data_IF_037113998198
#
_entry.id   IF_037113998198
#
_cell.length_a   1.000
_cell.length_b   1.000
_cell.length_c   1.000
_cell.angle_alpha   90.00
_cell.angle_beta   90.00
_cell.angle_gamma   90.00
#
_symmetry.space_group_name_H-M   'P 1'
#
loop_
_entity.id
_entity.type
_entity.pdbx_description
1 polymer ?
#
# COMPACT_ATOMS: atom_id res chain seq x y z
N UNK A 1 0.46 25.68 -23.42
CA UNK A 1 1.27 26.03 -22.30
C UNK A 1 1.98 25.27 -22.37
N UNK A 2 3.48 25.29 -22.01
CA UNK A 2 4.77 24.51 -21.82
C UNK A 2 4.73 23.82 -21.01
N UNK A 3 4.19 23.00 -20.23
CA UNK A 3 4.29 21.85 -18.95
C UNK A 3 6.16 21.55 -18.70
N UNK A 4 6.27 21.42 -17.69
CA UNK A 4 7.70 20.86 -17.11
C UNK A 4 7.81 19.54 -18.00
N UNK A 5 9.24 19.47 -18.27
CA UNK A 5 9.49 18.01 -18.96
C UNK A 5 8.93 16.76 -18.34
N UNK A 6 8.75 16.74 -17.23
CA UNK A 6 8.36 15.93 -16.19
C UNK A 6 6.96 15.15 -16.52
N UNK A 7 6.25 15.85 -17.19
CA UNK A 7 5.00 15.56 -16.84
C UNK A 7 4.37 15.01 -18.29
N UNK A 8 5.30 15.39 -19.26
CA UNK A 8 5.07 14.73 -20.37
C UNK A 8 5.19 13.19 -20.88
N UNK A 9 5.61 12.26 -20.43
CA UNK A 9 5.44 10.93 -20.01
C UNK A 9 4.54 10.44 -18.79
N UNK A 10 4.01 11.18 -18.26
CA UNK A 10 2.95 10.54 -17.39
C UNK A 10 1.43 10.82 -17.38
N UNK A 11 1.09 9.08 -18.12
CA UNK A 11 0.32 8.57 -18.12
C UNK A 11 -0.86 8.82 -16.94
N UNK A 12 -1.99 9.01 -17.61
CA UNK A 12 -3.33 9.27 -16.67
C UNK A 12 -3.33 7.95 -16.15
N UNK A 13 -3.90 7.38 -14.68
CA UNK A 13 -4.14 6.34 -14.40
C UNK A 13 -5.44 5.62 -15.07
N UNK A 14 -5.08 4.34 -15.86
CA UNK A 14 -6.07 3.75 -16.24
C UNK A 14 -7.13 3.21 -14.99
N UNK A 15 -6.54 2.95 -14.09
CA UNK A 15 -7.94 2.88 -12.73
C UNK A 15 -8.10 4.24 -12.56
N UNK A 16 -8.56 5.12 -13.08
CA UNK A 16 -8.74 6.67 -12.80
C UNK A 16 -10.25 6.86 -13.57
N UNK A 17 -9.94 5.74 -15.22
CA UNK A 17 -10.95 5.83 -15.78
C UNK A 17 -12.06 4.48 -15.38
N UNK A 18 -11.96 3.54 -14.87
CA UNK A 18 -11.87 3.08 -14.00
C UNK A 18 -13.14 3.61 -13.25
N UNK A 19 -12.68 4.66 -12.45
CA UNK A 19 -13.51 4.26 -11.38
C UNK A 19 -14.51 5.52 -11.46
N UNK A 20 -14.66 6.20 -12.82
CA UNK A 20 -15.84 7.07 -13.26
C UNK A 20 -16.87 5.67 -13.85
N UNK A 21 -16.65 4.55 -13.94
CA UNK A 21 -17.74 3.43 -14.30
C UNK A 21 -18.29 3.08 -12.87
N UNK A 22 -17.53 2.98 -11.80
CA UNK A 22 -17.86 2.43 -10.60
C UNK A 22 -18.52 3.11 -9.67
N UNK A 23 -19.38 4.62 -9.50
CA UNK A 23 -20.79 4.45 -9.37
C UNK A 23 -21.76 4.86 -9.62
N UNK A 24 -22.00 3.95 -10.86
CA UNK A 24 -23.20 3.29 -11.66
C UNK A 24 -23.62 3.03 -10.98
N UNK A 25 -25.36 2.95 -10.53
CA UNK A 25 -26.07 2.00 -10.10
C UNK A 25 -25.95 1.22 -10.94
N UNK A 26 -26.02 -0.44 -10.04
CA UNK A 26 -25.91 -1.63 -10.61
C UNK A 26 -24.90 -2.46 -11.23
N UNK A 27 -23.52 -2.06 -10.44
CA UNK A 27 -23.13 -2.85 -10.62
C UNK A 27 -21.89 -2.84 -9.21
N UNK A 28 -21.36 -3.73 -8.96
CA UNK A 28 -20.58 -4.67 -7.98
C UNK A 28 -19.46 -4.27 -8.51
N UNK A 29 -18.55 -3.59 -7.51
CA UNK A 29 -16.99 -3.32 -7.68
C UNK A 29 -16.08 -3.86 -6.81
N UNK A 30 -15.27 -4.75 -7.32
CA UNK A 30 -14.34 -5.58 -6.86
C UNK A 30 -13.03 -4.42 -7.11
N UNK A 31 -13.09 -3.78 -7.77
CA UNK A 31 -11.95 -2.79 -8.17
C UNK A 31 -11.40 -1.68 -7.19
N UNK A 32 -12.32 -1.72 -6.40
CA UNK A 32 -11.33 -0.67 -5.40
C UNK A 32 -10.63 -0.93 -4.16
N UNK A 33 -9.52 -0.28 -3.66
CA UNK A 33 -8.71 -0.35 -2.71
C UNK A 33 -8.42 0.56 -1.43
N UNK A 34 -10.21 0.32 -1.59
CA UNK A 34 -10.71 1.09 -0.26
C UNK A 34 -11.08 0.33 1.26
N UNK A 35 -10.71 0.99 2.52
CA UNK A 35 -11.58 0.39 3.42
C UNK A 35 -13.31 0.23 3.26
N UNK A 36 -13.82 -0.64 4.05
CA UNK A 36 -15.23 -0.12 3.92
C UNK A 36 -15.98 0.35 5.43
N UNK A 37 -16.55 1.88 4.55
CA UNK A 37 -17.10 2.48 5.66
C UNK A 37 -17.82 1.99 6.78
N UNK A 38 -18.55 1.06 6.58
CA UNK A 38 -19.59 0.81 7.42
C UNK A 38 -18.31 -0.28 8.50
N UNK A 39 -17.20 -0.37 8.79
CA UNK A 39 -16.60 -0.66 9.64
C UNK A 39 -15.53 0.30 10.77
N UNK A 40 -15.43 1.59 9.80
CA UNK A 40 -15.41 2.59 10.82
C UNK A 40 -15.63 2.83 12.30
N UNK A 41 -15.10 2.92 12.89
CA UNK A 41 -15.58 3.74 14.76
C UNK A 41 -15.94 5.08 14.37
N UNK A 42 -17.32 5.08 13.94
CA UNK A 42 -17.45 6.84 13.47
C UNK A 42 -17.61 7.33 15.27
N UNK A 43 -18.16 6.57 16.38
CA UNK A 43 -18.38 7.07 17.76
C UNK A 43 -16.94 7.73 18.31
N UNK A 44 -16.23 6.25 17.88
CA UNK A 44 -14.77 6.60 18.72
C UNK A 44 -14.66 7.74 18.14
N UNK A 45 -14.21 8.17 16.92
CA UNK A 45 -13.27 9.08 16.06
C UNK A 45 -14.13 10.51 16.07
N UNK A 46 -15.64 10.42 16.68
CA UNK A 46 -16.71 11.41 17.20
C UNK A 46 -15.52 12.08 18.72
N UNK A 47 -15.57 11.18 19.27
CA UNK A 47 -15.54 11.50 20.86
C UNK A 47 -13.84 11.77 20.52
N UNK A 48 -12.73 11.16 20.25
CA UNK A 48 -11.55 12.02 19.61
C UNK A 48 -11.28 13.05 18.93
N UNK A 49 -12.30 12.94 18.44
CA UNK A 49 -12.07 15.00 17.82
C UNK A 49 -12.58 15.75 18.45
N UNK A 50 -13.66 15.51 19.62
CA UNK A 50 -14.03 16.35 20.86
C UNK A 50 -12.83 16.47 21.59
N UNK A 51 -12.06 15.60 22.02
CA UNK A 51 -11.37 15.79 23.01
C UNK A 51 -10.42 16.28 22.22
N UNK A 52 -9.57 15.83 20.95
CA UNK A 52 -8.51 16.66 20.85
C UNK A 52 -8.79 18.33 20.48
N UNK A 53 -9.68 18.57 20.38
CA UNK A 53 -10.24 20.20 20.29
C UNK A 53 -10.16 20.88 21.86
N UNK A 54 -10.79 20.15 22.86
CA UNK A 54 -10.99 19.82 24.57
C UNK A 54 -9.32 19.83 24.82
N UNK A 55 -8.80 19.45 24.74
CA UNK A 55 -7.30 19.01 24.90
C UNK A 55 -5.93 19.41 24.73
N UNK A 56 -5.64 19.94 23.26
CA UNK A 56 -5.08 21.06 22.28
C UNK A 56 -5.53 21.70 21.62
N UNK A 57 -6.50 22.55 21.66
CA UNK A 57 -7.08 23.57 21.40
C UNK A 57 -6.63 24.52 20.34
N UNK A 58 -5.28 24.76 20.86
CA UNK A 58 -4.63 25.62 20.01
C UNK A 58 -3.59 25.06 18.74
N UNK A 59 -3.26 24.01 19.34
CA UNK A 59 -2.31 23.38 18.46
C UNK A 59 -3.33 22.31 17.43
N UNK A 60 -4.16 22.21 17.87
CA UNK A 60 -5.25 21.43 16.85
C UNK A 60 -5.66 21.99 15.55
N UNK A 61 -5.63 24.10 16.14
CA UNK A 61 -6.48 24.71 15.12
C UNK A 61 -4.97 25.89 14.34
N UNK A 62 -3.93 25.57 14.90
CA UNK A 62 -2.78 26.51 14.69
C UNK A 62 -1.30 25.71 13.18
N UNK A 63 -0.80 26.21 12.83
CA UNK A 63 0.25 25.62 12.14
C UNK A 63 0.53 24.66 13.09
N UNK A 64 1.14 23.61 12.91
CA UNK A 64 2.48 22.71 13.52
C UNK A 64 3.44 22.62 13.10
N UNK A 65 4.76 21.99 14.22
CA UNK A 65 5.95 21.34 13.09
C UNK A 65 5.76 20.68 11.75
N UNK A 66 6.31 20.26 10.81
CA UNK A 66 6.81 19.74 9.74
C UNK A 66 7.23 18.23 10.22
N UNK A 67 7.56 18.13 11.12
CA UNK A 67 8.11 16.52 11.26
C UNK A 67 6.80 15.96 12.11
N UNK A 68 5.73 16.87 12.94
CA UNK A 68 4.48 16.32 13.34
C UNK A 68 4.39 16.80 14.44
N UNK A 69 3.33 16.24 15.21
CA UNK A 69 2.32 16.71 16.41
C UNK A 69 2.80 15.57 17.19
N UNK A 70 3.81 15.64 18.21
CA UNK A 70 4.42 15.12 19.78
C UNK A 70 3.69 13.81 20.11
N UNK A 71 2.23 14.42 19.83
CA UNK A 71 1.24 13.18 21.28
C UNK A 71 1.50 12.39 20.05
N UNK A 72 1.23 12.53 18.50
CA UNK A 72 0.60 11.08 17.75
C UNK A 72 2.15 10.92 17.51
N UNK A 73 3.27 11.46 16.73
CA UNK A 73 4.32 10.58 16.97
C UNK A 73 4.57 9.87 18.75
N UNK A 74 4.03 10.02 19.53
CA UNK A 74 4.52 8.90 20.57
C UNK A 74 3.66 7.49 20.61
N UNK A 75 2.41 7.87 20.09
CA UNK A 75 1.10 6.80 19.96
C UNK A 75 1.50 5.65 18.61
N UNK A 76 2.25 6.64 17.62
CA UNK A 76 2.64 5.66 16.50
C UNK A 76 4.26 5.18 16.42
N UNK A 77 4.94 5.27 17.78
CA UNK A 77 6.11 5.18 18.17
C UNK A 77 5.60 3.70 18.81
N UNK A 78 4.86 4.04 20.23
CA UNK A 78 4.41 2.53 20.99
C UNK A 78 3.71 1.73 19.77
N UNK A 79 2.89 1.96 18.80
CA UNK A 79 2.19 1.11 17.82
C UNK A 79 3.27 0.05 17.04
N UNK A 80 4.43 0.82 16.78
CA UNK A 80 5.44 0.14 15.94
C UNK A 80 6.29 -0.54 17.06
N UNK A 81 6.29 -0.70 18.24
CA UNK A 81 7.55 -1.26 19.14
C UNK A 81 6.37 -2.66 19.51
N UNK A 82 5.31 -2.20 19.43
CA UNK A 82 4.35 -3.70 19.53
C UNK A 82 4.28 -4.67 18.23
N UNK A 83 4.65 -4.07 17.46
CA UNK A 83 5.31 -4.87 16.07
C UNK A 83 6.82 -5.11 15.95
N UNK A 84 7.35 -5.05 17.05
CA UNK A 84 8.93 -5.21 17.53
C UNK A 84 9.88 -3.91 16.60
N UNK A 85 9.09 -2.87 16.29
CA UNK A 85 10.49 -1.70 16.02
C UNK A 85 10.06 -0.58 16.71
N UNK A 86 11.51 0.00 17.40
CA UNK A 86 11.65 0.05 18.59
C UNK A 86 12.29 1.55 18.10
N UNK A 87 11.19 2.47 18.23
CA UNK A 87 11.94 4.27 17.29
C UNK A 87 11.40 5.02 18.53
N UNK A 88 12.83 5.95 18.34
CA UNK A 88 12.46 7.30 18.88
C UNK A 88 11.57 8.16 17.69
N UNK A 89 10.60 9.07 18.54
CA UNK A 89 9.81 10.15 18.45
C UNK A 89 10.72 11.13 16.92
N UNK A 90 11.93 11.19 17.19
CA UNK A 90 12.69 12.04 16.18
C UNK A 90 13.27 11.44 14.86
N UNK A 91 12.82 9.76 15.21
CA UNK A 91 13.68 9.11 14.22
C UNK A 91 12.77 8.78 12.74
N UNK A 92 11.56 9.52 13.17
CA UNK A 92 10.35 9.68 11.69
C UNK A 92 9.73 11.20 11.30
N UNK A 93 9.08 11.26 10.73
CA UNK A 93 8.08 12.11 10.31
C UNK A 93 6.99 12.03 10.31
N UNK A 94 5.44 12.65 10.21
CA UNK A 94 4.41 12.53 10.26
C UNK A 94 4.10 12.87 8.69
N UNK A 95 3.26 11.88 7.84
CA UNK A 95 2.88 12.68 6.19
C UNK A 95 1.70 12.23 6.07
N UNK A 96 1.37 13.49 5.30
CA UNK A 96 -0.14 13.53 4.26
C UNK A 96 -0.42 11.99 3.91
N UNK A 97 -0.21 10.95 4.52
CA UNK A 97 -0.46 9.47 3.97
C UNK A 97 1.15 8.72 3.06
N UNK A 98 1.23 7.76 3.36
CA UNK A 98 2.46 7.12 2.50
C UNK A 98 2.59 7.42 1.57
N UNK A 99 1.58 7.81 0.64
CA UNK A 99 2.06 8.75 -0.86
C UNK A 99 2.60 9.72 -0.72
N UNK A 100 2.67 10.65 0.52
CA UNK A 100 3.43 11.93 0.56
C UNK A 100 5.22 11.47 1.15
N UNK A 101 4.90 10.30 1.86
CA UNK A 101 6.31 9.63 2.28
C UNK A 101 7.31 9.11 0.78
N UNK A 102 6.78 8.50 -0.25
CA UNK A 102 6.65 8.19 -1.62
C UNK A 102 7.65 9.30 -2.19
N UNK A 103 6.64 10.48 -2.21
CA UNK A 103 7.13 11.46 -2.95
C UNK A 103 8.18 11.99 -2.61
N UNK A 104 8.42 12.52 -0.70
CA UNK A 104 9.63 12.96 -0.21
C UNK A 104 10.58 12.33 -0.60
N UNK A 105 10.93 11.11 -0.24
CA UNK A 105 12.01 10.39 -1.23
C UNK A 105 12.17 10.04 -2.38
N UNK A 106 11.10 9.99 -3.19
CA UNK A 106 11.59 10.54 -4.56
C UNK A 106 12.08 11.68 -4.84
N UNK A 107 11.50 12.69 -4.45
CA UNK A 107 12.01 14.38 -4.35
C UNK A 107 13.41 14.13 -3.99
N UNK A 108 13.70 13.79 -2.78
CA UNK A 108 15.17 13.77 -2.23
C UNK A 108 16.09 13.04 -3.01
N UNK A 109 15.60 12.02 -3.36
CA UNK A 109 16.75 10.54 -4.05
C UNK A 109 16.66 10.32 -6.10
N UNK A 110 15.67 11.12 -6.37
CA UNK A 110 15.64 10.74 -7.85
C UNK A 110 15.47 12.07 -8.31
N UNK A 111 16.39 11.39 -9.63
CA UNK A 111 16.55 12.70 -11.15
C UNK A 111 16.38 12.23 -12.17
N UNK A 112 16.18 12.77 -13.46
CA UNK A 112 16.18 12.00 -14.73
C UNK A 112 17.53 10.85 -14.82
N UNK A 113 16.75 9.54 -15.50
CA UNK A 113 17.30 8.32 -15.85
C UNK A 113 18.30 7.53 -14.27
N UNK A 114 17.88 8.20 -13.42
CA UNK A 114 17.68 7.04 -11.81
C UNK A 114 16.84 5.78 -12.50
N UNK A 115 17.71 4.61 -11.54
CA UNK A 115 16.58 3.59 -11.94
C UNK A 115 16.12 3.41 -10.54
N UNK A 116 15.39 2.81 -10.21
CA UNK A 116 14.58 1.96 -9.31
C UNK A 116 14.41 0.35 -9.88
N UNK A 117 14.20 -0.44 -8.59
CA UNK A 117 14.01 -1.60 -8.57
C UNK A 117 12.26 -1.26 -7.99
N UNK A 118 11.42 -2.30 -8.49
CA UNK A 118 10.64 -2.49 -8.14
C UNK A 118 9.76 -4.38 -7.89
N UNK A 119 9.03 -4.32 -7.19
CA UNK A 119 8.24 -5.61 -7.53
C UNK A 119 7.38 -6.15 -8.76
N UNK A 120 7.14 -6.71 -9.45
CA UNK A 120 6.73 -6.84 -10.61
C UNK A 120 5.69 -8.29 -9.95
N UNK A 121 4.41 -8.10 -10.38
CA UNK A 121 3.60 -6.76 -9.96
C UNK A 121 3.86 -5.92 -8.62
N UNK A 122 3.31 -4.20 -8.44
CA UNK A 122 3.70 -3.72 -7.66
C UNK A 122 2.55 -2.74 -7.45
N UNK A 123 2.93 -1.50 -7.07
CA UNK A 123 1.35 -0.77 -6.46
C UNK A 123 1.87 0.57 -7.51
N UNK A 124 0.77 0.82 -9.02
CA UNK A 124 0.48 1.65 -9.71
C UNK A 124 1.35 3.13 -9.57
N UNK A 125 0.97 3.88 -8.03
CA UNK A 125 1.17 5.11 -8.17
C UNK A 125 2.44 4.78 -7.46
N UNK A 126 3.15 3.94 -6.82
CA UNK A 126 4.27 3.94 -6.67
C UNK A 126 5.05 4.27 -7.83
N UNK A 127 4.79 3.28 -8.97
CA UNK A 127 5.51 3.47 -10.58
C UNK A 127 5.18 4.78 -11.01
N UNK A 128 4.10 5.24 -10.84
CA UNK A 128 3.98 6.80 -11.44
C UNK A 128 4.51 7.58 -10.68
N UNK A 129 4.73 7.82 -9.40
CA UNK A 129 5.90 8.80 -8.46
C UNK A 129 6.87 8.92 -9.39
N UNK A 130 7.66 7.34 -9.17
CA UNK A 130 8.69 7.48 -9.67
C UNK A 130 9.09 7.59 -11.31
N UNK A 131 8.39 7.87 -11.93
CA UNK A 131 8.36 8.10 -13.52
C UNK A 131 8.05 9.44 -13.53
N UNK A 132 7.13 9.88 -12.07
CA UNK A 132 7.18 12.04 -12.40
C UNK A 132 8.39 11.92 -12.03
N UNK A 133 9.34 11.65 -11.22
CA UNK A 133 10.56 12.17 -11.10
C UNK A 133 11.58 11.19 -12.26
N UNK A 134 11.06 11.24 -13.42
CA UNK A 134 12.04 10.76 -13.98
C UNK A 134 12.84 9.72 -14.43
N UNK A 135 12.54 8.65 -13.33
CA UNK A 135 13.35 7.31 -13.15
C UNK A 135 12.77 6.16 -13.78
N UNK A 136 13.95 5.42 -14.47
CA UNK A 136 13.28 4.25 -14.88
C UNK A 136 13.49 3.16 -14.02
N UNK A 137 11.76 2.57 -14.44
CA UNK A 137 11.77 1.34 -13.56
C UNK A 137 12.25 -0.01 -13.40
N UNK A 138 12.22 -0.83 -13.23
CA UNK A 138 13.03 -2.24 -13.33
C UNK A 138 12.38 -3.45 -12.83
N UNK A 139 11.66 -4.50 -13.48
CA UNK A 139 10.90 -5.06 -12.49
C UNK A 139 11.59 -6.20 -12.07
N UNK A 140 11.09 -6.35 -10.90
CA UNK A 140 11.93 -7.81 -10.11
C UNK A 140 10.99 -8.50 -9.56
N UNK A 141 11.18 -9.91 -10.35
CA UNK A 141 10.21 -10.66 -10.35
C UNK A 141 9.62 -11.17 -8.87
N UNK A 142 8.42 -11.64 -8.82
CA UNK A 142 7.91 -12.12 -7.69
C UNK A 142 7.23 -13.60 -7.37
N UNK A 143 7.29 -14.09 -6.55
CA UNK A 143 6.34 -15.42 -5.94
C UNK A 143 5.35 -15.51 -4.88
N UNK A 144 4.83 -16.81 -4.62
CA UNK A 144 4.04 -16.86 -3.35
C UNK A 144 4.59 -15.96 -2.00
N UNK A 145 6.01 -16.13 -2.03
CA UNK A 145 6.71 -15.74 -1.27
C UNK A 145 7.61 -14.67 -0.97
N UNK A 146 6.93 -13.58 -2.00
CA UNK A 146 7.38 -12.04 -2.70
C UNK A 146 8.36 -12.07 -3.52
N UNK A 147 9.12 -11.10 -3.48
CA UNK A 147 10.37 -10.69 -4.38
C UNK A 147 11.55 -11.74 -4.17
N UNK A 148 12.21 -12.69 -5.26
CA UNK A 148 13.26 -13.76 -5.56
C UNK A 148 14.49 -12.50 -5.26
N UNK A 149 14.91 -12.84 -4.47
CA UNK A 149 15.97 -12.49 -3.70
C UNK A 149 17.25 -12.44 -4.39
N UNK A 150 17.49 -13.64 -5.69
CA UNK A 150 18.29 -14.11 -6.17
C UNK A 150 18.43 -13.55 -7.51
N UNK A 151 17.36 -13.39 -7.84
CA UNK A 151 16.74 -12.28 -9.46
C UNK A 151 17.50 -10.76 -8.80
N UNK A 152 16.55 -10.49 -7.16
CA UNK A 152 17.13 -8.79 -6.90
C UNK A 152 18.30 -8.41 -6.80
N UNK A 153 19.45 -10.03 -6.23
CA UNK A 153 20.59 -9.24 -6.41
C UNK A 153 21.31 -9.10 -7.25
N UNK A 154 21.09 -9.73 -8.83
CA UNK A 154 21.07 -10.03 -10.26
C UNK A 154 21.15 -8.47 -10.52
N UNK A 155 19.85 -7.95 -10.52
CA UNK A 155 19.62 -6.51 -11.32
C UNK A 155 20.00 -5.67 -10.33
N UNK A 156 20.17 -5.65 -8.90
CA UNK A 156 21.12 -4.68 -8.19
C UNK A 156 22.69 -4.79 -9.27
N UNK A 157 23.46 -5.74 -8.43
CA UNK A 157 24.43 -5.50 -9.41
C UNK A 157 23.85 -5.07 -10.77
N UNK A 158 23.95 -5.30 -11.49
CA UNK A 158 23.73 -5.10 -13.41
C UNK A 158 23.07 -3.17 -12.97
N UNK A 159 22.21 -3.26 -12.40
CA UNK A 159 21.62 -1.61 -12.94
C UNK A 159 21.96 -1.06 -11.80
N UNK A 160 22.43 -1.05 -10.83
CA UNK A 160 22.72 -0.36 -9.43
C UNK A 160 22.00 1.07 -9.26
N UNK A 161 21.01 0.37 -8.88
CA UNK A 161 19.63 1.53 -8.76
C UNK A 161 19.79 2.06 -7.62
N UNK A 162 19.21 3.74 -7.29
CA UNK A 162 19.39 4.66 -6.28
C UNK A 162 18.37 4.00 -5.18
N UNK A 163 16.89 3.20 -5.85
CA UNK A 163 16.05 2.45 -4.41
C UNK A 163 15.66 1.28 -4.99
N UNK A 164 15.52 0.71 -4.49
CA UNK A 164 14.16 -0.62 -4.29
C UNK A 164 12.91 -0.35 -2.89
N UNK A 165 11.88 -0.65 -4.26
CA UNK A 165 10.69 -0.23 -3.83
C UNK A 165 9.89 -1.85 -3.36
N UNK A 166 9.53 -2.10 -1.95
CA UNK A 166 8.84 -3.42 -1.91
C UNK A 166 7.60 -2.91 -1.07
N UNK A 167 7.13 -3.82 -1.20
CA UNK A 167 5.68 -4.26 0.00
C UNK A 167 5.53 -5.47 0.50
N UNK A 168 6.21 -5.25 1.24
CA UNK A 168 6.76 -6.78 2.15
C UNK A 168 5.24 -7.65 2.73
N UNK A 169 4.58 -7.19 3.02
CA UNK A 169 3.31 -7.55 3.90
C UNK A 169 2.33 -7.52 2.79
N UNK A 170 1.38 -8.58 2.89
CA UNK A 170 -0.01 -8.49 2.26
C UNK A 170 0.09 -7.66 0.33
N UNK A 171 1.24 -7.83 -0.17
CA UNK A 171 1.58 -6.83 -1.22
C UNK A 171 0.07 -6.36 -2.19
N UNK A 172 0.15 -5.08 -2.74
CA UNK A 172 -0.33 -4.61 -3.63
C UNK A 172 -0.17 -4.81 -5.24
N UNK A 173 -0.15 -5.80 -5.87
CA UNK A 173 -1.36 -6.25 -6.14
C UNK A 173 -1.92 -7.63 -5.75
N UNK A 174 -0.42 -8.52 -5.35
CA UNK A 174 -0.06 -9.66 -5.57
C UNK A 174 -0.82 -10.03 -4.20
N UNK A 175 -1.18 -9.63 -2.78
CA UNK A 175 -1.65 -10.09 -1.56
C UNK A 175 -0.29 -10.97 -0.89
N UNK A 176 1.29 -10.87 -1.85
CA UNK A 176 2.13 -12.24 -1.23
C UNK A 176 2.77 -11.37 0.08
N UNK A 177 3.36 -12.27 0.73
CA UNK A 177 4.07 -11.77 1.72
C UNK A 177 5.58 -12.24 1.68
N UNK A 178 6.52 -10.90 1.98
CA UNK A 178 7.79 -11.83 1.78
C UNK A 178 8.40 -12.26 3.28
N UNK A 179 8.80 -13.70 3.24
CA UNK A 179 9.41 -14.40 4.05
C UNK A 179 10.02 -14.20 5.06
N UNK A 180 10.73 -15.03 6.18
CA UNK A 180 11.28 -13.87 7.13
C UNK A 180 12.91 -14.09 6.60
N UNK A 181 13.00 -15.39 5.50
CA UNK A 181 14.45 -15.49 4.92
C UNK A 181 15.04 -14.62 4.07
N UNK A 182 13.84 -14.01 3.39
CA UNK A 182 14.08 -12.91 2.02
C UNK A 182 14.15 -11.94 3.05
N UNK A 183 12.99 -11.40 3.79
CA UNK A 183 13.36 -10.47 4.79
C UNK A 183 15.09 -10.16 4.99
N UNK A 184 15.25 -10.87 5.68
CA UNK A 184 17.12 -11.02 6.65
C UNK A 184 17.56 -10.57 4.60
N UNK A 185 17.66 -11.48 3.97
CA UNK A 185 18.25 -11.17 2.71
C UNK A 185 17.98 -9.90 1.62
N UNK A 186 16.96 -9.24 1.74
CA UNK A 186 16.51 -8.16 1.41
C UNK A 186 17.53 -6.84 2.49
N UNK A 187 17.79 -7.10 3.57
CA UNK A 187 18.60 -6.63 4.49
C UNK A 187 19.39 -6.32 4.39
N UNK A 188 20.45 -7.68 4.23
CA UNK A 188 21.74 -7.69 3.57
C UNK A 188 22.53 -7.13 2.27
N UNK A 189 21.27 -7.28 1.36
CA UNK A 189 21.70 -6.67 0.03
C UNK A 189 21.43 -5.09 0.29
N UNK A 190 20.62 -4.32 0.62
CA UNK A 190 20.82 -3.07 0.94
C UNK A 190 21.78 -3.10 1.64
N UNK A 191 22.85 -3.03 2.73
CA UNK A 191 23.92 -2.94 3.41
C UNK A 191 24.90 -3.39 2.27
N UNK A 192 24.89 -4.26 1.89
CA UNK A 192 25.77 -4.74 0.94
C UNK A 192 26.26 -3.86 -0.56
N UNK A 193 25.05 -3.60 -1.05
CA UNK A 193 25.26 -2.80 -2.23
C UNK A 193 25.22 -1.08 -1.72
N UNK A 194 24.66 -0.63 -0.59
CA UNK A 194 24.23 0.48 -0.12
C UNK A 194 23.23 0.90 -1.04
N UNK A 195 22.39 0.62 -1.18
CA UNK A 195 20.89 0.69 -2.05
C UNK A 195 20.25 0.98 -0.95
N UNK A 196 19.17 2.12 -1.09
CA UNK A 196 18.20 2.53 -0.14
C UNK A 196 16.76 1.36 -0.20
N UNK A 197 16.36 0.99 0.21
CA UNK A 197 15.26 -0.25 0.31
C UNK A 197 14.08 0.80 0.80
N UNK A 198 12.59 1.17 0.28
CA UNK A 198 11.85 1.59 0.84
C UNK A 198 10.79 0.68 1.02
N UNK A 199 10.20 0.07 2.46
CA UNK A 199 8.91 -0.70 2.63
C UNK A 199 8.16 -0.06 3.13
N UNK A 200 7.02 -0.37 2.24
CA UNK A 200 6.06 -0.04 2.05
C UNK A 200 4.76 -0.38 2.98
N UNK A 201 4.36 -0.74 4.18
CA UNK A 201 3.55 -1.59 4.98
C UNK A 201 2.21 -0.79 5.16
N UNK A 202 1.10 -0.43 4.10
CA UNK A 202 0.19 0.11 5.07
C UNK A 202 -1.12 -1.26 5.14
N UNK A 203 -0.63 -2.67 4.84
CA UNK A 203 -1.20 -3.74 5.40
C UNK A 203 -0.92 -4.74 6.48
N UNK A 204 0.17 -4.40 7.10
CA UNK A 204 0.75 -5.16 7.98
C UNK A 204 -0.17 -5.50 9.14
N UNK A 205 -0.99 -5.03 9.68
CA UNK A 205 -2.25 -5.15 10.68
C UNK A 205 -3.15 -6.17 9.94
N UNK A 206 -3.66 -6.13 8.37
CA UNK A 206 -4.99 -6.50 8.11
C UNK A 206 -4.63 -8.08 8.00
N UNK A 207 -3.78 -8.55 9.20
CA UNK A 207 -3.72 -9.95 8.76
C UNK A 207 -4.97 -10.82 9.41
N UNK A 208 -5.26 -12.12 8.46
CA UNK A 208 -5.85 -12.98 9.17
C UNK A 208 -6.09 -13.86 10.58
N UNK A 209 -5.29 -15.11 10.40
CA UNK A 209 -5.35 -15.87 11.49
C UNK A 209 -4.01 -15.68 12.16
N UNK A 210 -2.80 -15.49 11.47
CA UNK A 210 -1.40 -15.01 12.36
C UNK A 210 -0.86 -13.93 11.85
N UNK A 211 0.08 -13.28 12.21
CA UNK A 211 0.38 -12.22 12.15
C UNK A 211 1.63 -12.37 11.23
N UNK A 212 1.73 -11.39 10.32
CA UNK A 212 2.78 -11.57 9.58
C UNK A 212 4.21 -11.70 9.97
N UNK A 213 5.66 -12.08 8.81
CA UNK A 213 6.79 -11.93 9.72
C UNK A 213 7.24 -10.07 10.73
N UNK A 214 8.16 -10.46 11.04
CA UNK A 214 8.33 -8.94 11.55
C UNK A 214 8.37 -7.31 10.45
N UNK A 215 8.61 -6.82 10.07
CA UNK A 215 8.88 -5.51 9.24
C UNK A 215 10.26 -5.95 9.27
N UNK A 216 10.89 -5.24 7.94
CA UNK A 216 12.35 -4.65 7.30
C UNK A 216 12.54 -3.94 8.38
N UNK A 217 12.20 -2.74 9.19
CA UNK A 217 12.14 -2.21 10.26
C UNK A 217 12.82 -2.78 11.54
N UNK A 218 11.57 -3.77 12.15
CA UNK A 218 12.12 -4.42 12.99
C UNK A 218 13.18 -4.87 13.19
N UNK A 219 13.57 -5.84 11.58
CA UNK A 219 14.89 -6.82 11.42
C UNK A 219 15.79 -6.25 11.47
N UNK A 220 16.08 -4.57 10.97
CA UNK A 220 17.11 -4.43 10.51
C UNK A 220 18.19 -3.95 11.43
N UNK A 221 18.01 -4.34 13.07
CA UNK A 221 18.84 -4.25 13.80
C UNK A 221 19.76 -5.23 14.27
N UNK A 222 19.05 -6.30 13.28
CA UNK A 222 19.48 -7.86 13.97
C UNK A 222 20.54 -7.83 12.33
N UNK A 223 20.58 -6.83 11.13
CA UNK A 223 21.68 -6.67 10.10
C UNK A 223 22.01 -5.98 10.17
N UNK A 224 23.71 -5.98 10.52
CA UNK A 224 24.49 -4.75 10.61
C UNK A 224 24.85 -4.13 9.03
N UNK A 225 24.21 -2.83 9.61
CA UNK A 225 25.29 -1.90 8.43
C UNK A 225 23.35 -1.42 7.67
N UNK A 226 22.36 -2.58 7.90
CA UNK A 226 21.34 -2.40 6.87
C UNK A 226 20.48 -0.85 7.27
N UNK A 227 20.02 -0.40 8.21
CA UNK A 227 19.55 0.33 8.84
C UNK A 227 19.69 1.58 8.15
N UNK A 228 20.84 1.98 7.98
CA UNK A 228 21.31 3.26 6.41
C UNK A 228 20.85 3.25 5.55
N UNK A 229 20.26 1.87 5.17
CA UNK A 229 19.34 1.63 3.80
C UNK A 229 18.44 1.40 3.77
N UNK A 230 17.18 1.71 5.07
CA UNK A 230 16.06 1.14 4.87
C UNK A 230 15.42 2.69 5.28
N UNK A 231 13.97 2.83 4.39
CA UNK A 231 13.36 3.90 5.06
C UNK A 231 12.09 2.63 4.84
N UNK A 232 11.27 3.23 5.91
CA UNK A 232 9.91 2.76 6.28
C UNK A 232 9.07 4.11 5.82
N UNK A 233 7.43 3.37 5.18
CA UNK A 233 6.48 3.78 5.20
C UNK A 233 5.23 3.55 5.30
N UNK A 234 4.69 3.86 6.71
CA UNK A 234 3.77 3.65 7.07
C UNK A 234 2.87 4.09 7.26
N UNK A 235 1.18 3.77 7.05
CA UNK A 235 -0.09 4.67 7.09
C UNK A 235 -1.48 4.07 8.29
N UNK A 236 -2.16 5.29 8.56
CA UNK A 236 -3.39 5.05 9.62
C UNK A 236 -4.65 4.47 8.68
N UNK A 237 -4.14 4.47 6.71
CA UNK A 237 -5.06 5.05 6.07
C UNK A 237 -6.20 3.70 6.09
N UNK A 238 -5.56 2.31 6.20
CA UNK A 238 -6.56 1.13 6.30
C UNK A 238 -6.71 0.48 7.79
N UNK A 239 -6.20 1.05 9.14
CA UNK A 239 -6.33 0.45 10.03
C UNK A 239 -7.60 1.84 11.32
N UNK A 240 -7.42 2.98 10.70
CA UNK A 240 -7.96 3.67 11.08
C UNK A 240 -9.23 4.63 10.14
N UNK A 241 -8.66 5.45 9.39
CA UNK A 241 -9.29 6.69 8.46
C UNK A 241 -8.62 6.88 7.24
N UNK A 242 -9.15 6.38 6.11
CA UNK A 242 -8.14 7.33 5.27
C UNK A 242 -8.45 8.41 4.77
N UNK A 243 -9.59 8.81 5.13
CA UNK A 243 -10.01 10.31 5.17
C UNK A 243 -9.03 11.25 5.96
N UNK A 244 -8.31 10.90 6.98
CA UNK A 244 -6.90 11.51 7.86
C UNK A 244 -6.18 12.13 6.95
N UNK A 245 -5.49 10.98 6.19
CA UNK A 245 -4.90 11.33 5.17
C UNK A 245 -3.46 11.35 6.17
N UNK A 246 -3.45 10.58 7.07
CA UNK A 246 -2.13 10.33 8.03
C UNK A 246 -1.32 9.14 7.64
N UNK A 247 0.30 9.34 7.93
CA UNK A 247 1.15 8.56 7.40
C UNK A 247 2.24 8.64 7.99
N UNK A 248 3.79 7.88 7.94
CA UNK A 248 4.48 8.21 8.40
C UNK A 248 6.24 7.74 7.39
N UNK A 249 7.03 8.64 8.23
CA UNK A 249 7.84 8.16 6.92
C UNK A 249 9.40 7.70 8.95
N UNK A 250 9.78 6.77 8.43
CA UNK A 250 11.35 6.37 9.29
C UNK A 250 12.31 6.52 7.79
N UNK A 251 13.20 6.87 8.21
CA UNK A 251 14.44 6.85 7.14
C UNK A 251 15.58 7.41 7.85
N UNK A 252 16.82 7.11 7.08
CA UNK A 252 18.19 7.93 7.94
C UNK A 252 18.18 8.97 7.89
N UNK A 253 18.86 9.33 9.12
CA UNK A 253 19.01 11.23 9.31
C UNK A 253 19.33 11.39 8.24
N UNK A 254 19.78 11.84 7.77
CA UNK A 254 20.58 12.39 6.16
C UNK A 254 19.16 12.50 5.56
N UNK A 255 18.62 11.51 5.16
CA UNK A 255 17.74 11.34 3.90
C UNK A 255 16.14 11.97 4.96
N UNK A 256 15.85 11.90 5.83
CA UNK A 256 14.91 12.55 7.07
C UNK A 256 14.73 13.69 7.31
N UNK A 257 16.24 14.19 7.11
CA UNK A 257 16.81 15.45 7.27
C UNK A 257 16.31 16.67 5.58
N UNK A 258 16.39 16.00 5.01
CA UNK A 258 15.99 16.33 3.45
C UNK A 258 14.54 16.74 3.07
N UNK A 259 14.14 15.39 3.84
CA UNK A 259 12.11 15.23 3.78
C UNK A 259 11.77 16.15 4.46
N UNK A 260 12.07 16.12 5.85
CA UNK A 260 11.79 17.56 6.43
C UNK A 260 11.54 19.00 5.27
N UNK A 261 13.26 19.09 4.81
CA UNK A 261 13.07 20.04 4.23
C UNK A 261 12.40 20.75 2.76
N UNK A 262 12.19 19.30 1.94
CA UNK A 262 11.02 19.13 1.30
C UNK A 262 9.72 19.16 1.36
N UNK A 263 9.55 18.71 2.67
CA UNK A 263 8.17 18.61 3.55
C UNK A 263 7.80 19.97 3.40
N UNK A 264 8.09 21.49 3.80
CA UNK A 264 8.10 22.60 4.34
C UNK A 264 7.66 23.38 2.76
N UNK A 265 8.50 22.95 2.09
CA UNK A 265 7.93 23.59 0.69
C UNK A 265 6.78 22.66 -0.26
N UNK A 266 6.21 21.66 0.48
CA UNK A 266 5.42 21.30 -0.40
C UNK A 266 3.68 20.92 0.54
N UNK A 267 3.61 21.38 1.88
CA UNK A 267 2.52 21.23 2.93
C UNK A 267 2.73 22.06 3.84
N UNK A 268 3.54 22.88 4.53
CA UNK A 268 4.34 22.88 5.33
C UNK A 268 4.58 22.06 6.49
N UNK A 269 3.15 21.76 7.00
CA UNK A 269 2.45 20.45 7.32
C UNK A 269 1.74 19.57 7.09
N UNK A 270 1.54 18.41 8.21
CA UNK A 270 0.08 17.92 7.74
C UNK A 270 -0.84 18.34 8.88
N UNK A 271 -2.21 18.26 8.08
CA UNK A 271 -3.11 18.93 8.91
C UNK A 271 -3.29 18.48 10.61
N UNK A 272 -3.24 19.73 11.37
CA UNK A 272 -2.87 19.39 12.73
C UNK A 272 -3.97 19.13 13.42
N UNK A 273 -5.04 18.99 12.94
CA UNK A 273 -6.66 18.91 13.33
C UNK A 273 -6.54 17.32 13.07
N UNK A 274 -6.36 17.02 12.37
CA UNK A 274 -6.15 15.11 11.78
C UNK A 274 -5.30 14.81 12.38
N UNK A 275 -3.70 14.91 12.99
CA UNK A 275 -3.32 14.46 13.87
C UNK A 275 -3.45 14.63 15.33
N UNK A 276 -4.06 15.57 15.54
CA UNK A 276 -4.34 15.43 17.17
C UNK A 276 -5.78 14.31 17.70
N UNK A 277 -6.53 14.74 16.47
CA UNK A 277 -7.64 13.51 16.33
C UNK A 277 -7.51 12.26 16.32
N UNK A 278 -6.55 11.45 15.99
CA UNK A 278 -5.52 10.22 15.25
C UNK A 278 -4.92 10.61 16.79
N UNK A 279 -4.12 11.15 17.10
CA UNK A 279 -3.51 10.76 18.80
C UNK A 279 -4.21 10.74 20.03
N UNK A 280 -5.86 11.56 20.03
CA UNK A 280 -6.55 11.12 20.35
C UNK A 280 -7.13 9.98 20.83
N UNK A 281 -8.07 9.41 19.67
CA UNK A 281 -8.06 8.35 19.30
C UNK A 281 -7.05 6.89 19.44
N UNK A 282 -6.11 6.85 19.48
CA UNK A 282 -5.06 5.92 19.74
C UNK A 282 -4.89 6.13 20.80
N UNK A 283 -4.88 7.16 21.87
CA UNK A 283 -4.62 7.28 23.25
C UNK A 283 -5.99 6.46 23.97
N UNK A 284 -7.01 6.61 23.30
CA UNK A 284 -7.91 5.90 23.95
C UNK A 284 -7.85 4.55 24.14
N UNK A 285 -7.14 3.49 23.20
CA UNK A 285 -6.79 2.34 23.25
C UNK A 285 -8.17 1.75 22.48
N UNK A 286 -9.16 2.41 21.86
CA UNK A 286 -9.85 1.64 21.02
C UNK A 286 -9.23 1.43 19.55
N UNK A 287 -8.15 1.42 19.29
CA UNK A 287 -7.64 0.84 17.81
C UNK A 287 -7.72 -0.53 17.73
N UNK A 288 -7.17 -1.22 18.83
CA UNK A 288 -6.72 -2.94 18.78
C UNK A 288 -8.33 -3.90 18.54
N UNK A 289 -9.32 -2.86 19.05
CA UNK A 289 -10.76 -3.80 18.60
C UNK A 289 -10.64 -3.10 17.37
N UNK A 290 -11.11 -1.83 17.09
CA UNK A 290 -11.20 -1.83 15.43
C UNK A 290 -10.48 -2.50 14.81
N UNK A 291 -9.16 -2.68 14.64
CA UNK A 291 -8.46 -3.41 13.79
C UNK A 291 -9.43 -4.48 14.02
N UNK A 292 -9.30 -5.29 14.98
CA UNK A 292 -9.73 -6.84 15.07
C UNK A 292 -10.89 -7.39 14.43
N UNK A 293 -12.15 -6.14 14.88
CA UNK A 293 -13.36 -6.08 13.76
C UNK A 293 -13.06 -6.06 12.37
N UNK A 294 -12.28 -5.54 11.73
CA UNK A 294 -11.77 -5.33 10.42
C UNK A 294 -11.10 -6.54 9.34
N UNK A 295 -10.36 -7.31 10.50
CA UNK A 295 -9.65 -8.61 10.13
C UNK A 295 -10.52 -9.39 9.94
N UNK A 296 -11.56 -9.54 11.28
CA UNK A 296 -12.44 -10.60 11.31
C UNK A 296 -13.46 -10.29 9.85
N UNK A 297 -13.80 -8.83 9.60
CA UNK A 297 -14.59 -8.99 8.50
C UNK A 297 -13.66 -9.01 7.03
N UNK A 298 -12.97 -8.88 6.96
CA UNK A 298 -11.68 -9.15 5.76
C UNK A 298 -11.75 -10.85 5.48
N UNK A 299 -11.25 -11.60 6.72
CA UNK A 299 -11.04 -12.67 6.75
C UNK A 299 -12.36 -13.38 6.05
N UNK A 300 -13.38 -12.85 6.46
CA UNK A 300 -15.00 -13.95 5.90
C UNK A 300 -14.94 -13.90 4.53
N UNK A 301 -14.92 -12.18 4.27
CA UNK A 301 -15.44 -12.07 3.08
C UNK A 301 -14.27 -12.51 2.09
N UNK A 302 -12.68 -12.73 1.91
CA UNK A 302 -11.58 -13.10 1.56
C UNK A 302 -12.28 -14.71 1.04
N UNK A 303 -12.30 -15.55 2.42
CA UNK A 303 -12.38 -16.93 2.33
C UNK A 303 -13.62 -17.20 1.65
N UNK A 304 -14.65 -16.34 1.35
CA UNK A 304 -16.07 -16.62 1.12
C UNK A 304 -16.19 -16.50 -1.18
N UNK A 305 -14.98 -15.20 -0.64
CA UNK A 305 -14.73 -14.80 -2.68
C UNK A 305 -13.94 -15.62 -2.81
N UNK A 306 -12.80 -16.51 -2.26
CA UNK A 306 -11.71 -16.96 -2.60
C UNK A 306 -13.18 -19.07 -2.69
N UNK A 307 -13.72 -19.70 -1.74
CA UNK A 307 -15.16 -20.37 -2.17
C UNK A 307 -15.55 -19.87 -3.67
N UNK A 308 -16.27 -19.14 -3.64
CA UNK A 308 -17.06 -18.83 -5.10
C UNK A 308 -16.38 -18.42 -6.46
N UNK A 309 -14.73 -18.34 -6.08
CA UNK A 309 -13.80 -18.38 -7.38
C UNK A 309 -13.78 -19.76 -7.74
N UNK A 310 -13.22 -20.28 -6.45
CA UNK A 310 -12.87 -21.48 -6.82
C UNK A 310 -14.53 -22.50 -7.70
N UNK A 311 -15.40 -22.40 -7.23
CA UNK A 311 -16.63 -22.75 -7.53
C UNK A 311 -17.28 -22.23 -9.56
N UNK A 312 -17.16 -20.94 -9.21
CA UNK A 312 -17.78 -20.80 -10.61
C UNK A 312 -16.39 -20.70 -11.15
N UNK A 313 -15.24 -20.03 -11.61
CA UNK A 313 -14.14 -20.12 -12.42
C UNK A 313 -13.46 -21.38 -12.45
N UNK A 314 -13.27 -22.47 -11.72
CA UNK A 314 -12.45 -23.60 -11.49
C UNK A 314 -11.04 -23.17 -12.36
N UNK A 315 -10.95 -24.10 -13.46
CA UNK A 315 -9.34 -24.12 -14.25
C UNK A 315 -9.63 -22.76 -14.67
N UNK A 316 -10.58 -21.81 -15.33
CA UNK A 316 -9.87 -20.80 -16.18
C UNK A 316 -9.40 -19.08 -14.96
N UNK A 317 -8.85 -19.29 -14.22
CA UNK A 317 -8.24 -19.04 -13.12
C UNK A 317 -7.62 -19.46 -11.69
N UNK A 318 -6.30 -18.78 -11.96
CA UNK A 318 -5.47 -19.15 -11.01
C UNK A 318 -4.98 -18.59 -9.83
N UNK A 319 -4.94 -18.48 -8.57
CA UNK A 319 -4.76 -17.25 -7.61
C UNK A 319 -4.16 -17.98 -6.23
N UNK A 320 -3.84 -17.63 -5.58
CA UNK A 320 -3.70 -17.85 -4.20
C UNK A 320 -4.29 -16.99 -3.27
N UNK A 321 -5.04 -18.03 -2.11
CA UNK A 321 -5.70 -17.05 -0.89
C UNK A 321 -4.73 -16.23 -0.43
N UNK A 322 -4.89 -15.04 -0.01
CA UNK A 322 -4.79 -14.39 0.43
C UNK A 322 -5.01 -14.79 2.09
N UNK A 323 -3.50 -14.17 3.01
CA UNK A 323 -3.62 -14.56 4.41
C UNK A 323 -3.72 -13.18 5.24
N UNK A 324 -3.83 -11.94 4.60
CA UNK A 324 -4.07 -10.37 4.73
C UNK A 324 -4.22 -9.63 4.02
N UNK A 325 -4.54 -8.68 4.07
CA UNK A 325 -4.43 -7.50 2.99
C UNK A 325 -5.93 -7.54 3.21
N UNK A 326 -6.45 -7.49 1.74
CA UNK A 326 -7.38 -6.62 0.57
C UNK A 326 -7.70 -7.12 -0.61
N UNK A 327 -6.84 -7.92 -0.97
CA UNK A 327 -6.79 -7.99 -2.66
C UNK A 327 -6.69 -9.62 -2.83
N UNK A 328 -7.56 -10.07 -4.10
CA UNK A 328 -7.35 -11.20 -4.87
C UNK A 328 -6.24 -10.78 -5.78
N UNK A 329 -5.61 -12.00 -6.57
CA UNK A 329 -4.50 -11.09 -7.57
C UNK A 329 -4.70 -12.20 -8.33
N UNK A 330 -5.69 -12.53 -9.71
CA UNK A 330 -5.58 -13.41 -10.61
C UNK A 330 -4.96 -13.68 -11.46
N UNK A 331 -4.58 -14.62 -12.29
CA UNK A 331 -4.45 -15.14 -13.63
C UNK A 331 -5.16 -15.92 -14.33
N UNK A 332 -5.77 -15.03 -15.07
CA UNK A 332 -6.65 -16.09 -15.87
C UNK A 332 -5.84 -16.95 -17.09
N UNK A 333 -6.60 -17.93 -17.60
CA UNK A 333 -6.34 -19.20 -18.24
C UNK A 333 -6.79 -19.37 -19.66
N UNK A 334 -6.23 -20.37 -20.79
CA UNK A 334 -6.66 -20.47 -21.78
C UNK A 334 -6.58 -18.99 -22.81
N UNK A 335 -5.88 -18.08 -22.69
CA UNK A 335 -5.45 -17.33 -23.38
C UNK A 335 -6.37 -15.59 -22.96
N UNK A 336 -7.38 -15.71 -22.10
CA UNK A 336 -7.90 -14.52 -21.91
C UNK A 336 -7.10 -13.35 -21.29
N UNK A 337 -7.83 -12.66 -22.31
CA UNK A 337 -6.67 -10.67 -21.96
C UNK A 337 -7.56 -10.49 -20.95
N UNK A 338 -7.46 -10.03 -19.71
CA UNK A 338 -7.93 -9.16 -18.68
C UNK A 338 -8.78 -7.59 -19.14
N UNK A 339 -7.72 -6.59 -19.99
CA UNK A 339 -8.82 -5.62 -20.24
C UNK A 339 -10.01 -6.13 -21.06
N UNK A 340 -9.51 -6.66 -22.28
CA UNK A 340 -11.17 -7.33 -23.12
C UNK A 340 -12.09 -7.95 -21.69
N UNK A 341 -11.47 -8.72 -21.36
CA UNK A 341 -12.77 -9.48 -19.84
C UNK A 341 -13.83 -8.74 -19.25
N UNK A 342 -12.83 -7.58 -18.46
CA UNK A 342 -12.97 -6.53 -17.91
C UNK A 342 -14.27 -5.39 -18.62
N UNK A 343 -14.09 -5.31 -19.76
CA UNK A 343 -15.26 -4.69 -20.34
C UNK A 343 -16.64 -5.54 -20.68
N UNK A 344 -16.36 -6.84 -21.03
CA UNK A 344 -17.55 -7.86 -20.84
C UNK A 344 -17.94 -8.21 -19.21
N UNK A 345 -17.43 -8.27 -18.27
CA UNK A 345 -17.75 -7.81 -17.02
C UNK A 345 -18.64 -6.90 -16.44
N UNK A 346 -18.25 -5.50 -16.95
CA UNK A 346 -18.67 -4.21 -16.84
C UNK A 346 -20.38 -4.19 -17.67
N UNK A 347 -20.26 -5.01 -18.45
CA UNK A 347 -21.36 -5.15 -19.46
C UNK A 347 -22.31 -5.72 -18.64
N UNK A 348 -21.97 -7.38 -17.84
CA UNK A 348 -22.76 -7.60 -17.12
C UNK A 348 -22.92 -7.08 -15.49
N UNK A 349 -22.64 -5.65 -15.11
CA UNK A 349 -22.86 -5.39 -13.91
C UNK A 349 -21.53 -5.87 -12.83
N UNK A 350 -20.25 -5.96 -12.98
CA UNK A 350 -19.36 -6.30 -12.24
C UNK A 350 -18.20 -5.48 -12.73
N UNK A 351 -17.40 -5.20 -11.72
CA UNK A 351 -16.39 -4.38 -12.16
C UNK A 351 -15.10 -5.16 -10.94
N UNK A 352 -13.95 -5.44 -11.96
CA UNK A 352 -12.16 -5.69 -11.48
C UNK A 352 -11.20 -4.60 -12.21
N UNK A 353 -10.06 -4.37 -11.71
CA UNK A 353 -8.76 -4.24 -12.08
C UNK A 353 -8.19 -5.18 -13.35
N UNK A 354 -8.23 -4.77 -14.07
CA UNK A 354 -6.72 -5.86 -15.23
C UNK A 354 -5.35 -5.46 -14.78
N UNK A 355 -4.55 -6.08 -14.80
CA UNK A 355 -3.20 -5.91 -14.07
C UNK A 355 -2.55 -5.67 -14.66
N UNK A 356 -2.60 -5.50 -16.48
CA UNK A 356 -1.35 -4.89 -17.32
C UNK A 356 -0.85 -3.39 -16.06
N UNK A 357 -1.65 -2.36 -15.40
CA UNK A 357 -1.43 -1.59 -14.57
C UNK A 357 -0.20 -1.25 -13.30
N UNK A 358 -0.02 -2.61 -13.13
CA UNK A 358 0.34 -2.94 -11.74
C UNK A 358 1.91 -3.48 -12.49
N UNK A 359 1.99 -3.58 -13.51
CA UNK A 359 3.64 -3.65 -13.99
C UNK A 359 4.29 -2.83 -14.68
N UNK A 360 5.69 -2.66 -14.03
CA UNK A 360 6.46 -1.69 -13.99
C UNK A 360 7.10 -1.68 -16.22
N UNK A 361 6.84 -2.58 -16.42
CA UNK A 361 7.88 -2.75 -17.48
C UNK A 361 6.97 -3.85 -18.36
N UNK A 362 7.03 -4.88 -19.04
CA UNK A 362 6.56 -5.95 -19.91
C UNK A 362 5.37 -6.43 -19.10
N UNK A 363 4.04 -5.76 -19.01
CA UNK A 363 3.18 -6.82 -18.13
C UNK A 363 2.16 -8.28 -18.53
N UNK A 364 1.47 -8.73 -17.77
CA UNK A 364 0.88 -9.78 -17.82
C UNK A 364 -0.43 -9.34 -18.17
N UNK A 365 -0.83 -9.83 -19.52
CA UNK A 365 -2.44 -9.56 -19.43
C UNK A 365 -3.43 -10.21 -19.23
N UNK A 366 -3.13 -11.26 -18.56
CA UNK A 366 -4.18 -12.29 -17.67
C UNK A 366 -4.12 -11.74 -16.77
N UNK A 367 -3.48 -10.83 -16.25
CA UNK A 367 -3.66 -10.87 -14.89
C UNK A 367 -4.77 -9.68 -14.75
N UNK A 368 -5.29 -9.97 -13.02
CA UNK A 368 -6.45 -8.91 -12.80
C UNK A 368 -6.44 -8.91 -11.28
N UNK A 369 -6.49 -8.00 -10.36
CA UNK A 369 -7.10 -7.87 -9.18
C UNK A 369 -8.51 -7.14 -8.79
N UNK A 370 -8.94 -8.17 -7.60
CA UNK A 370 -9.95 -8.26 -7.14
C UNK A 370 -9.91 -7.93 -5.48
N UNK A 371 -10.48 -6.76 -5.16
CA UNK A 371 -10.77 -6.35 -3.44
C UNK A 371 -11.76 -7.09 -3.16
N UNK A 372 -11.88 -8.09 -1.90
CA UNK A 372 -13.12 -8.23 -0.65
C UNK A 372 -12.99 -6.93 0.22
N UNK A 373 -12.66 -5.82 0.19
CA UNK A 373 -12.91 -4.84 1.42
C UNK A 373 -14.07 -4.93 1.33
N UNK A 374 -14.62 -3.88 1.02
CA UNK A 374 -16.09 -3.95 0.76
C UNK A 374 -17.06 -4.44 0.37
N UNK A 375 -17.49 -5.63 -0.26
CA UNK A 375 -18.19 -6.20 -0.90
C UNK A 375 -18.72 -7.31 0.19
N UNK A 376 -20.15 -6.99 0.48
CA UNK A 376 -20.55 -7.83 1.24
C UNK A 376 -21.13 -9.65 0.65
N UNK A 377 -21.01 -10.58 1.43
CA UNK A 377 -21.49 -12.01 1.05
C UNK A 377 -21.75 -11.86 -0.47
N UNK A 378 -23.03 -11.76 -0.08
CA UNK A 378 -24.39 -11.66 -1.01
C UNK A 378 -23.60 -11.07 -2.26
N UNK A 379 -22.88 -10.18 -2.32
CA UNK A 379 -22.65 -8.97 -3.85
C UNK A 379 -21.57 -10.04 -3.89
N UNK A 380 -20.48 -10.70 -3.36
CA UNK A 380 -19.32 -11.32 -3.57
C UNK A 380 -19.98 -12.46 -4.53
N UNK A 381 -21.19 -13.35 -4.10
CA UNK A 381 -21.24 -14.62 -4.83
C UNK A 381 -21.88 -14.01 -5.94
N UNK A 382 -22.48 -12.72 -5.91
CA UNK A 382 -23.18 -12.46 -7.46
C UNK A 382 -22.22 -11.84 -8.53
N UNK A 383 -21.24 -11.20 -7.62
CA UNK A 383 -19.96 -10.43 -8.91
C UNK A 383 -19.19 -11.89 -9.29
N UNK A 384 -19.12 -12.73 -8.44
CA UNK A 384 -18.34 -13.86 -9.09
C UNK A 384 -18.99 -14.69 -10.49
N UNK A 385 -20.38 -14.72 -9.68
CA UNK A 385 -21.30 -15.41 -10.82
C UNK A 385 -21.15 -14.41 -12.34
N UNK A 386 -21.69 -13.22 -12.23
CA UNK A 386 -21.50 -12.19 -13.00
C UNK A 386 -19.97 -12.39 -14.02
N UNK A 387 -19.10 -12.57 -12.96
CA UNK A 387 -17.58 -12.70 -14.29
C UNK A 387 -17.51 -14.17 -14.40
N UNK A 388 -18.18 -15.04 -13.85
CA UNK A 388 -18.44 -16.57 -15.13
C UNK A 388 -18.98 -16.18 -16.11
N UNK A 389 -20.30 -15.41 -15.59
CA UNK A 389 -20.88 -15.29 -17.40
C UNK A 389 -20.32 -14.57 -18.15
N UNK A 390 -19.66 -13.81 -17.81
CA UNK A 390 -18.49 -12.66 -18.82
C UNK A 390 -17.48 -13.62 -19.50
N UNK A 391 -17.37 -14.40 -18.94
CA UNK A 391 -16.05 -15.74 -19.64
C UNK A 391 -16.90 -16.41 -20.60
N UNK A 392 -18.59 -16.61 -21.14
CA UNK A 392 -18.58 -17.27 -21.96
C UNK A 392 -18.86 -16.74 -22.83
N UNK A 393 -18.32 -17.09 -24.36
CA UNK A 393 -18.81 -16.93 -25.53
C UNK A 393 -19.90 -16.40 -25.75
N UNK A 394 -19.92 -14.94 -26.42
CA UNK A 394 -21.03 -14.38 -26.97
C UNK A 394 -21.58 -14.91 -27.59
#
# INVERSE_FOLDING_TARGET
>A
MPFAQRLQNVETSAIRELFKVLGKPGIISFAGGFPDPALFDVAGMQAAAQQALAQWPDAALQYGATEGFAPLKEQIAAHMASKGAVLDAQQFIITTGSQQALDLISKCMLGPGDKVIVEAPTFLAAIQCFRLYGAQTIAAPIDAEGVQTDQLEALIAEHKPKLIYLIPTFGNPSGATLSLARRKRVLELAAQYQTLVIEDDPYGDLYFDAPPPPSLLALAPQVPGSADWLAHCGSLSKILAPGLRLGWLVAPPALLANAVMCKQFSDANTSTLAQATAAAYLQSGRLPAAVAKVRQAYAERARHMGACLREKLGNAAQFTEPQGGMFYWLKMQNGVDAASYAQRAIAQGVAFVPGAAFFAETPDPACLRMSFATANPQSISEGVERMAQALKPS
#
